data_IF_450612466587
#
_entry.id   IF_450612466587
#
_cell.length_a   1.000
_cell.length_b   1.000
_cell.length_c   1.000
_cell.angle_alpha   90.00
_cell.angle_beta   90.00
_cell.angle_gamma   90.00
#
_symmetry.space_group_name_H-M   'P 1'
#
loop_
_entity.id
_entity.type
_entity.pdbx_description
1 polymer ?
#
# COMPACT_ATOMS: atom_id res chain seq x y z
N UNK A 1 13.56 -17.67 -4.71
CA UNK A 1 12.56 -17.08 -4.12
C UNK A 1 13.26 -15.47 -4.56
N UNK A 2 12.65 -14.73 -4.91
CA UNK A 2 12.96 -13.52 -5.68
C UNK A 2 12.50 -12.48 -4.33
N UNK A 3 14.40 -11.87 -4.85
CA UNK A 3 14.87 -10.69 -3.62
C UNK A 3 14.02 -9.56 -3.99
N UNK A 4 13.01 -9.25 -4.41
CA UNK A 4 12.59 -8.25 -4.69
C UNK A 4 11.32 -8.47 -4.58
N UNK A 5 10.67 -9.55 -3.86
CA UNK A 5 9.60 -9.41 -3.42
C UNK A 5 9.63 -10.01 -2.01
N UNK A 6 11.19 -10.03 -1.14
CA UNK A 6 11.03 -9.84 0.01
C UNK A 6 10.99 -8.67 0.45
N UNK A 7 11.72 -7.82 -0.37
CA UNK A 7 11.39 -6.52 -0.27
C UNK A 7 10.06 -5.38 0.29
N UNK A 8 9.37 -6.06 -0.70
CA UNK A 8 7.99 -5.68 -0.78
C UNK A 8 7.53 -5.75 0.75
N UNK A 9 7.68 -7.39 1.24
CA UNK A 9 7.02 -7.81 2.51
C UNK A 9 7.42 -7.11 3.80
N UNK A 10 9.09 -7.21 3.84
CA UNK A 10 9.56 -6.26 4.65
C UNK A 10 9.28 -4.53 4.76
N UNK A 11 8.68 -4.09 3.62
CA UNK A 11 8.00 -2.87 4.26
C UNK A 11 6.54 -2.75 4.13
N UNK A 12 5.45 -3.65 4.18
CA UNK A 12 4.74 -3.89 3.83
C UNK A 12 4.44 -4.48 5.99
N UNK A 13 5.22 -5.50 6.57
CA UNK A 13 5.41 -5.71 7.46
C UNK A 13 5.82 -4.56 8.61
N UNK A 14 7.01 -3.35 8.01
CA UNK A 14 7.05 -2.55 8.62
C UNK A 14 5.96 -1.41 9.18
N UNK A 15 5.32 -1.47 7.75
CA UNK A 15 4.10 -0.19 7.83
C UNK A 15 3.41 -0.45 8.58
N UNK A 16 2.92 -1.80 8.33
CA UNK A 16 1.61 -2.74 9.56
C UNK A 16 2.17 -2.51 10.72
N UNK A 17 3.18 -2.57 11.48
CA UNK A 17 3.49 -2.24 12.23
C UNK A 17 3.75 -1.19 12.88
N UNK A 18 4.04 0.05 12.29
CA UNK A 18 3.66 1.28 12.66
C UNK A 18 2.59 1.46 12.55
N UNK A 19 1.32 1.55 11.71
CA UNK A 19 0.24 2.07 11.74
C UNK A 19 -0.37 1.09 12.85
N UNK A 20 -0.48 -0.05 13.19
CA UNK A 20 -1.40 -0.78 14.37
C UNK A 20 -0.40 -0.07 15.56
N UNK A 21 0.28 -0.21 15.65
CA UNK A 21 1.27 1.18 17.11
C UNK A 21 0.18 2.54 17.28
N UNK A 22 0.17 2.85 15.88
CA UNK A 22 -0.44 4.31 15.54
C UNK A 22 -2.04 4.36 15.50
N UNK A 23 -2.69 3.45 14.93
CA UNK A 23 -4.00 3.56 14.52
C UNK A 23 -4.76 3.20 15.14
N UNK A 24 -4.81 3.04 16.61
CA UNK A 24 -6.01 2.72 17.75
C UNK A 24 -7.01 3.62 17.64
N UNK A 25 -6.86 4.76 16.75
CA UNK A 25 -7.93 6.32 17.04
C UNK A 25 -8.52 6.35 15.46
N UNK A 26 -8.23 6.16 14.57
CA UNK A 26 -8.92 6.58 13.14
C UNK A 26 -10.45 6.00 12.67
N UNK A 27 -11.60 6.28 12.99
CA UNK A 27 -12.94 6.49 12.56
C UNK A 27 -13.57 5.71 10.90
N UNK A 28 -12.23 6.64 10.36
CA UNK A 28 -12.80 6.82 8.60
C UNK A 28 -11.81 6.03 7.84
N UNK A 29 -12.24 5.24 6.81
CA UNK A 29 -11.62 4.15 6.20
C UNK A 29 -10.34 5.05 5.38
N UNK A 30 -10.69 6.45 4.50
CA UNK A 30 -9.82 7.12 3.63
C UNK A 30 -8.98 7.57 4.56
N UNK A 31 -9.15 8.58 5.71
CA UNK A 31 -8.17 8.08 6.53
C UNK A 31 -6.97 7.38 7.10
N UNK A 32 -7.46 6.50 7.42
CA UNK A 32 -6.73 4.93 7.41
C UNK A 32 -5.61 5.10 5.82
N UNK A 33 -6.20 5.13 5.03
CA UNK A 33 -5.37 4.88 3.78
C UNK A 33 -4.51 5.85 3.34
N UNK A 34 -5.07 7.16 3.61
CA UNK A 34 -4.01 8.40 3.16
C UNK A 34 -2.61 8.10 4.61
N UNK A 35 -3.37 7.77 5.89
CA UNK A 35 -2.06 7.69 6.53
C UNK A 35 -0.93 6.33 6.24
N UNK A 36 -1.55 5.52 6.07
CA UNK A 36 -1.21 4.41 5.39
C UNK A 36 -0.15 4.60 4.21
N UNK A 37 -0.58 5.30 2.71
CA UNK A 37 0.56 5.78 1.93
C UNK A 37 1.62 6.64 2.43
N UNK A 38 1.24 7.30 3.72
CA UNK A 38 2.14 8.62 3.88
C UNK A 38 3.10 7.56 4.78
N UNK A 39 2.98 6.03 5.26
CA UNK A 39 3.98 5.13 6.13
C UNK A 39 4.82 4.78 4.89
N UNK A 40 3.80 4.12 3.86
CA UNK A 40 4.55 3.63 2.61
C UNK A 40 5.33 4.84 1.95
N UNK A 41 5.44 6.29 1.93
CA UNK A 41 6.32 6.60 1.10
C UNK A 41 7.35 6.91 2.14
N UNK A 42 7.41 6.69 3.36
CA UNK A 42 8.82 7.18 4.08
C UNK A 42 9.53 5.16 4.18
N UNK A 43 8.96 4.45 4.35
CA UNK A 43 9.59 3.15 4.21
C UNK A 43 10.02 2.95 2.64
N UNK A 44 9.47 3.41 1.81
CA UNK A 44 9.93 3.16 0.69
C UNK A 44 11.14 3.77 0.69
N UNK A 45 10.84 5.12 0.83
CA UNK A 45 12.14 6.09 0.77
C UNK A 45 13.78 5.53 1.40
N UNK A 46 13.23 4.95 2.65
CA UNK A 46 14.46 4.55 3.52
C UNK A 46 14.75 2.84 2.98
N UNK A 47 13.78 2.27 2.02
CA UNK A 47 14.16 1.11 1.02
C UNK A 47 14.79 1.29 -0.29
N UNK A 48 14.71 2.24 -0.65
CA UNK A 48 15.04 2.92 -1.97
C UNK A 48 14.17 2.58 -2.58
N UNK A 49 12.83 1.95 -2.95
CA UNK A 49 11.90 2.22 -3.16
C UNK A 49 11.37 2.97 -4.15
N UNK A 50 11.27 2.65 -5.48
CA UNK A 50 10.69 4.25 -5.99
C UNK A 50 9.15 3.79 -6.34
N UNK A 51 8.07 4.69 -6.17
CA UNK A 51 6.71 4.34 -6.20
C UNK A 51 6.44 5.25 -7.30
N UNK A 52 5.53 4.32 -8.30
CA UNK A 52 4.90 4.76 -8.91
C UNK A 52 3.88 5.99 -9.21
N UNK A 53 3.23 6.05 -7.72
CA UNK A 53 2.19 6.71 -7.55
C UNK A 53 2.65 7.78 -6.00
N UNK A 54 3.03 9.01 -6.57
CA UNK A 54 3.72 9.68 -5.02
C UNK A 54 2.52 10.08 -4.33
N UNK A 55 1.01 10.24 -5.20
CA UNK A 55 -0.26 10.54 -4.90
C UNK A 55 -0.96 10.04 -5.43
N UNK A 56 -1.97 9.80 -3.95
CA UNK A 56 -3.22 8.65 -4.51
C UNK A 56 -4.65 9.38 -3.37
N UNK A 57 -5.55 9.63 -4.44
CA UNK A 57 -6.73 10.13 -3.92
C UNK A 57 -7.68 9.49 -3.73
N UNK A 58 -7.56 8.83 -2.42
CA UNK A 58 -8.76 7.72 -2.04
C UNK A 58 -9.98 7.82 -1.94
N UNK A 59 -10.04 8.79 -2.06
CA UNK A 59 -11.81 9.24 -1.91
C UNK A 59 -12.26 9.60 -3.32
N UNK A 60 -11.87 10.09 -4.53
CA UNK A 60 -12.15 9.74 -5.83
C UNK A 60 -11.76 7.83 -6.22
N UNK A 61 -11.13 7.36 -5.47
CA UNK A 61 -10.47 5.91 -5.43
C UNK A 61 -11.74 5.03 -4.90
N UNK A 62 -12.47 5.51 -4.13
CA UNK A 62 -13.93 4.77 -3.30
C UNK A 62 -15.09 4.65 -3.80
N UNK A 63 -14.64 6.22 -4.63
CA UNK A 63 -16.57 6.91 -5.34
C UNK A 63 -16.51 6.53 -6.45
N UNK A 64 -15.49 5.89 -7.59
CA UNK A 64 -15.07 5.97 -8.97
C UNK A 64 -15.05 4.33 -9.20
N UNK A 65 -15.19 4.43 -10.49
CA UNK A 65 -14.92 2.78 -10.85
C UNK A 65 -13.16 2.85 -11.41
N UNK A 66 -12.87 2.05 -11.68
CA UNK A 66 -11.07 1.80 -11.89
C UNK A 66 -11.05 2.26 -13.25
N UNK A 67 -12.24 2.12 -14.10
CA UNK A 67 -12.09 2.56 -15.54
C UNK A 67 -11.82 3.77 -15.50
N UNK A 68 -12.06 4.96 -14.83
CA UNK A 68 -12.59 6.27 -14.90
C UNK A 68 -10.91 6.55 -13.54
N UNK A 69 -10.55 6.14 -13.14
CA UNK A 69 -9.16 5.92 -12.40
C UNK A 69 -7.89 6.36 -13.00
N UNK A 70 -6.93 7.21 -12.80
CA UNK A 70 -5.81 7.67 -13.21
C UNK A 70 -4.74 6.24 -11.97
N UNK A 71 -4.89 6.30 -10.90
CA UNK A 71 -4.73 4.86 -10.58
C UNK A 71 -5.54 3.76 -9.85
N UNK A 72 -4.94 2.82 -10.77
CA UNK A 72 -5.46 1.07 -11.38
C UNK A 72 -5.34 0.77 -10.02
N UNK A 73 -5.69 0.94 -8.55
CA UNK A 73 -5.55 -0.08 -7.40
C UNK A 73 -6.92 -0.25 -7.01
N UNK A 74 -6.69 -2.01 -7.01
CA UNK A 74 -7.98 -2.49 -6.28
C UNK A 74 -7.71 -2.76 -5.01
N UNK A 75 -9.52 -1.91 -4.26
CA UNK A 75 -9.27 -1.52 -2.63
C UNK A 75 -10.44 -2.44 -2.15
N UNK A 76 -11.56 -3.30 -3.17
CA UNK A 76 -12.17 -4.67 -3.11
C UNK A 76 -11.96 -5.43 -1.99
N UNK A 77 -10.71 -5.63 -2.10
CA UNK A 77 -10.57 -6.99 -1.49
C UNK A 77 -9.63 -6.09 0.41
N UNK A 78 -9.87 -5.00 0.55
CA UNK A 78 -9.34 -4.76 1.81
C UNK A 78 -9.87 -5.43 2.87
N UNK A 79 -8.28 -6.56 3.53
CA UNK A 79 -8.45 -7.15 5.10
C UNK A 79 -8.87 -6.80 5.69
N UNK A 80 -9.58 -7.20 6.99
CA UNK A 80 -9.56 -7.00 8.15
C UNK A 80 -8.42 -6.48 8.98
N UNK A 81 -8.06 -5.08 9.52
CA UNK A 81 -6.88 -4.37 10.30
C UNK A 81 -6.00 -5.57 11.54
N UNK A 82 -7.35 -6.20 12.32
CA UNK A 82 -6.86 -7.19 12.72
C UNK A 82 -6.13 -8.46 12.34
N UNK A 83 -6.28 -8.69 11.28
CA UNK A 83 -5.73 -10.20 10.54
C UNK A 83 -4.22 -10.06 10.16
N UNK A 84 -3.45 -9.91 10.46
CA UNK A 84 -2.36 -9.67 10.37
C UNK A 84 -1.40 -9.63 9.16
N UNK A 85 -2.07 -11.41 9.16
CA UNK A 85 -1.12 -12.25 8.12
C UNK A 85 -1.90 -11.58 6.74
N UNK A 86 -2.84 -11.81 6.86
CA UNK A 86 -3.67 -11.34 5.30
C UNK A 86 -3.67 -9.73 5.03
N UNK A 87 -3.90 -8.78 5.92
CA UNK A 87 -3.21 -7.56 5.73
C UNK A 87 -1.82 -7.03 5.55
N UNK A 88 -1.08 -7.60 5.56
CA UNK A 88 0.42 -7.80 5.66
C UNK A 88 0.91 -8.42 3.74
N UNK A 89 0.05 -9.40 3.33
CA UNK A 89 -0.34 -10.11 2.10
C UNK A 89 -0.66 -8.94 1.32
N UNK A 90 -1.85 -8.24 1.56
CA UNK A 90 -2.43 -7.38 1.03
C UNK A 90 -1.39 -6.22 0.63
N UNK A 91 -1.45 -5.60 1.69
CA UNK A 91 -0.09 -4.47 1.51
C UNK A 91 0.86 -4.62 0.77
N UNK A 92 1.78 -6.04 0.51
CA UNK A 92 2.72 -6.65 0.07
C UNK A 92 2.39 -6.11 -1.65
N UNK A 93 1.08 -6.59 -1.46
CA UNK A 93 0.56 -6.60 -3.29
C UNK A 93 0.63 -5.07 -3.57
N UNK A 94 -0.50 -4.58 -2.66
CA UNK A 94 -0.43 -3.18 -2.71
C UNK A 94 0.75 -2.18 -3.02
N UNK A 95 1.64 -2.29 -2.39
CA UNK A 95 2.88 -1.88 -2.54
C UNK A 95 3.59 -1.91 -3.68
N UNK A 96 3.39 -3.25 -4.19
CA UNK A 96 4.19 -3.69 -5.80
C UNK A 96 3.05 -2.85 -6.57
N UNK A 97 1.57 -3.26 -6.58
CA UNK A 97 1.11 -2.17 -8.09
C UNK A 97 0.85 -0.72 -7.56
N UNK A 98 1.54 -0.06 -6.55
CA UNK A 98 1.74 1.11 -6.69
C UNK A 98 3.37 1.74 -6.82
N UNK A 99 4.14 0.39 -7.26
CA UNK A 99 5.86 0.86 -7.36
C UNK A 99 6.34 0.32 -8.59
N UNK A 100 7.00 1.50 -8.97
CA UNK A 100 7.49 1.03 -10.58
C UNK A 100 8.18 -0.46 -10.69
N UNK A 101 7.48 -1.91 -11.01
CA UNK A 101 7.96 -2.67 -11.24
C UNK A 101 8.83 -2.59 -12.01
N UNK A 102 10.18 -3.25 -12.02
CA UNK A 102 11.28 -3.19 -13.34
C UNK A 102 10.83 -4.25 -14.18
N UNK A 103 9.29 -4.19 -14.74
CA UNK A 103 9.02 -4.94 -16.35
C UNK A 103 10.10 -4.68 -16.99
N UNK A 104 11.14 -5.34 -17.20
CA UNK A 104 11.84 -5.39 -18.69
C UNK A 104 10.75 -5.79 -19.56
N UNK A 105 10.75 -5.14 -20.46
CA UNK A 105 9.79 -5.36 -21.78
C UNK A 105 11.31 -5.07 -22.36
N UNK A 106 11.94 -6.62 -23.26
CA UNK A 106 12.50 -6.92 -23.97
C UNK A 106 11.72 -6.60 -25.40
#
# INVERSE_FOLDING_TARGET
MDTEMNKYFDVAESVYHNIHLKNQTSKNLVDCLNRLLIEIKKEAATNNLQLKYSVIDFENCLNRPMKERVVKIDLSLLPNFENEHEFILWLAGFIKSISVSKNYYF
#
